data_IF_587872102248
#
_entry.id   IF_587872102248
#
_cell.length_a   1.000
_cell.length_b   1.000
_cell.length_c   1.000
_cell.angle_alpha   90.00
_cell.angle_beta   90.00
_cell.angle_gamma   90.00
#
_symmetry.space_group_name_H-M   'P 1'
#
loop_
_entity.id
_entity.type
_entity.pdbx_description
1 polymer ?
#
# COMPACT_ATOMS: atom_id res chain seq x y z
N UNK A 1 -4.45 -2.70 -13.25
CA UNK A 1 -4.84 -2.68 -12.03
C UNK A 1 -5.10 -1.19 -11.34
N UNK A 2 -5.97 -1.56 -10.91
CA UNK A 2 -6.37 0.04 -9.69
C UNK A 2 -6.67 -0.26 -8.72
N UNK A 3 -5.63 0.82 -8.15
CA UNK A 3 -5.41 0.88 -6.62
C UNK A 3 -6.36 1.91 -5.64
N UNK A 4 -6.50 1.06 -4.77
CA UNK A 4 -7.73 1.62 -3.52
C UNK A 4 -7.00 2.51 -3.00
N UNK A 5 -7.45 4.08 -1.90
CA UNK A 5 -7.52 4.24 -0.69
C UNK A 5 -8.37 3.98 0.63
N UNK A 6 -8.41 3.20 1.29
CA UNK A 6 -8.90 2.94 2.08
C UNK A 6 -10.18 3.33 2.61
N UNK A 7 -10.75 4.30 2.25
CA UNK A 7 -11.72 4.85 1.75
C UNK A 7 -12.85 4.90 0.80
N UNK A 8 -12.55 3.81 0.13
CA UNK A 8 -12.64 2.78 -1.60
C UNK A 8 -12.66 3.89 -2.47
N UNK A 9 -12.03 5.12 -2.20
CA UNK A 9 -11.44 5.76 -3.59
C UNK A 9 -9.97 5.56 -4.31
N UNK A 10 -10.23 5.90 -5.38
CA UNK A 10 -9.27 5.26 -6.27
C UNK A 10 -7.79 6.09 -6.06
N UNK A 11 -6.79 5.18 -5.83
CA UNK A 11 -5.60 6.31 -5.67
C UNK A 11 -4.87 6.62 -6.86
N UNK A 12 -4.46 7.67 -7.21
CA UNK A 12 -4.11 8.38 -8.57
C UNK A 12 -3.04 7.95 -8.72
N UNK A 13 -1.85 7.86 -7.94
CA UNK A 13 -0.62 7.82 -7.99
C UNK A 13 0.01 6.30 -8.01
N UNK A 14 -0.88 5.55 -7.05
CA UNK A 14 -0.49 4.23 -6.42
C UNK A 14 -0.12 3.39 -7.25
N UNK A 15 0.55 2.53 -7.57
CA UNK A 15 1.21 1.33 -8.39
C UNK A 15 0.93 0.18 -7.43
N UNK A 16 0.30 -1.04 -8.25
CA UNK A 16 0.43 -2.17 -7.36
C UNK A 16 2.16 -2.66 -7.02
N UNK A 17 2.49 -3.44 -5.59
CA UNK A 17 3.56 -3.78 -5.87
C UNK A 17 3.70 -5.25 -6.34
N UNK A 18 3.40 -6.21 -5.93
CA UNK A 18 3.32 -7.75 -6.60
C UNK A 18 2.47 -7.62 -7.56
N UNK A 19 3.23 -7.92 -9.15
CA UNK A 19 2.35 -8.19 -10.39
C UNK A 19 2.02 -9.67 -10.53
N UNK A 20 2.94 -10.14 -10.36
CA UNK A 20 2.75 -11.88 -9.87
C UNK A 20 0.96 -12.35 -9.40
N UNK A 21 0.77 -11.55 -7.83
CA UNK A 21 -0.12 -11.61 -7.42
C UNK A 21 -1.51 -11.40 -8.02
N UNK A 22 -1.26 -10.21 -8.77
CA UNK A 22 -2.29 -9.33 -9.40
C UNK A 22 -2.36 -10.89 -10.96
N UNK A 23 -1.49 -11.23 -11.51
CA UNK A 23 -1.43 -12.33 -12.56
C UNK A 23 -2.49 -13.66 -11.63
N UNK A 24 -2.77 -14.07 -10.69
CA UNK A 24 -3.16 -15.26 -9.98
C UNK A 24 -4.46 -14.31 -9.27
N UNK A 25 -4.67 -13.35 -9.77
CA UNK A 25 -6.44 -12.72 -9.08
C UNK A 25 -6.27 -12.49 -8.03
N UNK A 26 -5.45 -12.16 -7.02
CA UNK A 26 -4.90 -12.35 -6.16
C UNK A 26 -4.55 -10.27 -5.48
N UNK A 27 -5.05 -10.44 -4.18
CA UNK A 27 -5.05 -8.65 -3.67
C UNK A 27 -3.05 -8.15 -3.53
N UNK A 28 -2.57 -6.92 -3.58
CA UNK A 28 -1.27 -6.27 -3.37
C UNK A 28 -1.46 -5.48 -2.95
N UNK A 29 -0.52 -4.82 -1.76
CA UNK A 29 -0.41 -3.03 -2.03
C UNK A 29 0.14 -2.41 -2.71
N UNK A 30 -0.38 -1.38 -2.62
CA UNK A 30 0.42 -0.17 -3.69
C UNK A 30 0.88 0.36 -3.05
N UNK A 31 2.04 1.45 -3.84
CA UNK A 31 2.83 2.20 -3.39
C UNK A 31 3.00 3.30 -4.54
N UNK A 32 3.83 4.67 -3.89
CA UNK A 32 4.47 5.37 -5.09
C UNK A 32 4.97 4.99 -5.95
N UNK A 33 5.64 5.39 -7.35
CA UNK A 33 6.46 5.09 -8.06
C UNK A 33 7.73 5.05 -7.44
N UNK A 34 8.07 6.08 -6.82
CA UNK A 34 9.09 5.78 -6.16
C UNK A 34 9.39 4.92 -5.00
N UNK A 35 8.70 4.95 -4.15
CA UNK A 35 8.43 3.78 -3.02
C UNK A 35 8.92 2.39 -3.24
N UNK A 36 9.91 2.03 -2.57
CA UNK A 36 9.93 0.39 -1.93
C UNK A 36 9.13 -0.36 -1.55
N UNK A 37 8.44 -0.99 -2.25
CA UNK A 37 7.56 -2.08 -1.97
C UNK A 37 8.10 -3.01 -0.73
N UNK A 38 7.48 -3.33 0.01
CA UNK A 38 7.80 -4.39 1.26
C UNK A 38 6.87 -4.99 1.52
N UNK A 39 7.61 -6.35 1.29
CA UNK A 39 6.67 -7.92 1.49
C UNK A 39 4.99 -7.90 2.57
N UNK A 40 5.61 -6.97 3.73
CA UNK A 40 4.15 -6.81 5.03
C UNK A 40 3.03 -5.80 4.46
N UNK A 41 3.52 -5.06 3.27
CA UNK A 41 1.98 -4.76 2.33
C UNK A 41 2.08 -3.15 2.94
N UNK A 42 3.75 -2.64 3.25
CA UNK A 42 4.11 -1.40 3.19
C UNK A 42 5.31 -1.04 2.25
N UNK A 43 5.02 0.31 1.83
CA UNK A 43 6.00 1.22 1.48
C UNK A 43 7.06 1.74 2.52
N UNK A 44 8.27 2.30 1.83
CA UNK A 44 9.28 2.89 2.46
C UNK A 44 10.10 4.00 1.02
N UNK A 45 10.35 5.38 1.60
CA UNK A 45 11.37 5.69 1.36
C UNK A 45 12.99 5.18 0.65
N UNK A 46 12.89 4.71 -0.26
CA UNK A 46 14.41 4.01 -0.72
C UNK A 46 15.40 5.38 -0.85
N UNK A 47 15.29 6.52 -0.14
CA UNK A 47 16.16 7.71 0.56
C UNK A 47 16.09 7.44 2.51
N UNK A 48 15.45 6.45 2.56
CA UNK A 48 15.19 6.58 4.04
C UNK A 48 16.37 5.67 4.54
N UNK A 49 17.08 6.29 5.36
CA UNK A 49 18.34 5.47 5.78
C UNK A 49 18.14 5.22 7.33
N UNK A 50 19.56 4.25 7.93
CA UNK A 50 18.78 2.97 8.61
C UNK A 50 18.44 3.70 10.19
N UNK A 51 18.24 5.19 10.41
CA UNK A 51 17.59 6.13 11.58
C UNK A 51 16.38 6.23 10.86
N UNK A 52 16.14 6.01 9.64
CA UNK A 52 14.50 6.38 10.12
C UNK A 52 13.90 5.06 9.13
N UNK A 53 13.23 4.51 10.30
CA UNK A 53 12.72 3.21 9.66
C UNK A 53 10.95 3.63 9.73
N UNK A 54 10.20 4.38 9.12
CA UNK A 54 9.10 4.87 8.53
C UNK A 54 8.77 4.44 7.59
N UNK A 55 7.93 3.43 7.65
CA UNK A 55 6.67 2.82 7.05
C UNK A 55 5.75 3.66 6.73
N UNK A 56 4.74 3.53 5.39
CA UNK A 56 3.80 3.90 5.15
C UNK A 56 3.01 3.08 4.44
N UNK A 57 1.19 3.15 4.63
CA UNK A 57 0.33 2.54 3.45
C UNK A 57 -0.13 3.54 2.40
N UNK A 58 -0.17 3.28 1.68
CA UNK A 58 -0.56 4.23 0.36
C UNK A 58 -1.71 3.54 -0.37
N UNK A 59 -2.26 2.34 -0.67
CA UNK A 59 -3.33 2.11 -1.19
C UNK A 59 -3.28 0.42 -1.70
N UNK A 60 -4.65 -0.43 -1.44
CA UNK A 60 -4.55 -2.01 -2.16
C UNK A 60 -5.07 -2.00 -3.19
N UNK A 61 -5.39 -3.37 -3.68
CA UNK A 61 -5.85 -3.57 -4.98
C UNK A 61 -7.16 -3.86 -4.48
N UNK A 62 -7.40 -4.29 -3.57
CA UNK A 62 -8.39 -4.51 -2.62
C UNK A 62 -9.37 -3.64 -2.13
N UNK A 63 -10.67 -3.04 -3.08
CA UNK A 63 -11.27 -1.58 -2.54
C UNK A 63 -12.36 -2.14 -0.85
N UNK A 64 -12.03 -3.43 -0.82
CA UNK A 64 -13.30 -3.21 0.43
C UNK A 64 -12.05 -3.61 1.42
N UNK A 65 -10.50 -3.71 1.78
CA UNK A 65 -9.35 -3.64 2.35
C UNK A 65 -10.20 -5.20 3.72
N UNK A 66 -10.31 -6.32 3.04
CA UNK A 66 -10.82 -7.49 3.39
C UNK A 66 -9.40 -8.52 3.55
N UNK A 67 -8.36 -7.93 2.59
CA UNK A 67 -7.07 -8.58 2.60
C UNK A 67 -6.05 -8.33 3.15
N UNK A 68 -5.69 -9.18 4.22
CA UNK A 68 -4.66 -9.77 5.46
C UNK A 68 -3.47 -8.41 4.40
N UNK A 69 -3.30 -8.82 3.24
CA UNK A 69 -1.88 -7.96 2.42
C UNK A 69 -2.36 -6.63 2.17
N UNK A 70 -3.72 -5.94 2.75
CA UNK A 70 -3.96 -4.60 2.14
C UNK A 70 -3.82 -4.07 3.69
N UNK A 71 -3.14 -4.28 4.58
CA UNK A 71 -2.54 -3.73 5.55
C UNK A 71 -3.87 -2.59 6.23
N UNK A 72 -4.52 -3.22 7.75
CA UNK A 72 -5.55 -2.74 8.03
C UNK A 72 -5.34 -1.71 9.01
N UNK A 73 -3.82 -1.52 9.06
CA UNK A 73 -3.30 -0.92 10.23
C UNK A 73 -3.30 0.99 10.45
N UNK A 74 -2.97 1.28 10.97
CA UNK A 74 -2.96 2.91 11.15
C UNK A 74 -4.23 3.41 11.18
N UNK A 75 -5.17 2.99 11.67
CA UNK A 75 -6.78 3.81 11.43
C UNK A 75 -7.17 4.52 12.55
N UNK A 76 -6.19 5.77 12.42
CA UNK A 76 -6.75 6.85 13.15
C UNK A 76 -6.08 8.23 12.17
N UNK A 77 -7.01 8.49 11.63
CA UNK A 77 -6.83 9.77 10.92
C UNK A 77 -8.41 10.55 11.88
N UNK A 78 -8.14 10.65 12.99
CA UNK A 78 -8.94 11.40 13.79
C UNK A 78 -7.88 12.62 14.15
N UNK A 79 -7.97 13.69 13.10
CA UNK A 79 -6.80 14.91 13.34
C UNK A 79 -7.20 15.54 15.14
N UNK A 80 -5.96 15.38 15.80
CA UNK A 80 -6.11 16.06 16.59
C UNK A 80 -5.12 17.56 15.95
#
# INVERSE_FOLDING_TARGET
MTCYLRNGTKARRALPCNHTAITQGKHTACCDPDDQCLTNGFCRDPAANEMTNFVWFFGCTDHTFQDPVCGNYCDKATSE
#
